data_IF_455884794183
#
_entry.id   IF_455884794183
#
_cell.length_a   1.000
_cell.length_b   1.000
_cell.length_c   1.000
_cell.angle_alpha   90.00
_cell.angle_beta   90.00
_cell.angle_gamma   90.00
#
_symmetry.space_group_name_H-M   'P 1'
#
loop_
_entity.id
_entity.type
_entity.pdbx_description
1 polymer ?
#
# COMPACT_ATOMS: atom_id res chain seq x y z
N UNK A 1 5.89 21.47 59.01
CA UNK A 1 6.37 20.04 59.21
C UNK A 1 6.06 19.26 57.49
N UNK A 2 7.03 19.08 56.72
CA UNK A 2 7.20 17.83 55.44
C UNK A 2 5.94 17.93 54.79
N UNK A 3 6.22 18.75 53.73
CA UNK A 3 5.69 18.53 51.94
C UNK A 3 6.19 16.51 52.01
N UNK A 4 5.02 16.42 51.58
CA UNK A 4 5.23 14.77 50.37
C UNK A 4 5.52 15.08 49.03
N UNK A 5 6.20 14.55 48.66
CA UNK A 5 6.92 14.68 47.15
C UNK A 5 5.25 14.37 46.43
N UNK A 6 5.47 15.07 45.26
CA UNK A 6 4.68 14.76 44.34
C UNK A 6 5.37 13.73 43.43
N UNK A 7 4.72 12.55 42.69
CA UNK A 7 4.98 10.86 42.57
C UNK A 7 5.21 11.63 40.35
N UNK A 8 7.19 11.45 40.96
CA UNK A 8 7.87 11.98 39.45
C UNK A 8 7.22 11.15 38.39
N UNK A 9 6.56 11.20 37.06
CA UNK A 9 5.94 10.92 36.61
C UNK A 9 7.12 9.62 35.42
N UNK A 10 7.56 8.55 35.76
CA UNK A 10 7.90 7.31 35.18
C UNK A 10 7.29 7.32 33.70
N UNK A 11 8.41 7.97 32.85
CA UNK A 11 8.33 7.96 30.94
C UNK A 11 8.45 6.34 31.09
N UNK A 12 7.50 5.48 29.85
CA UNK A 12 7.49 4.45 29.68
C UNK A 12 8.28 4.88 28.13
N UNK A 13 9.58 4.48 28.12
CA UNK A 13 10.78 4.39 26.81
C UNK A 13 10.00 3.08 26.42
N UNK A 14 8.96 2.67 25.30
CA UNK A 14 8.98 1.68 24.80
C UNK A 14 10.64 1.43 24.23
N UNK A 15 11.20 0.26 25.04
CA UNK A 15 12.42 -0.20 24.41
C UNK A 15 12.01 -1.02 23.18
N UNK A 16 11.83 -0.34 21.89
CA UNK A 16 12.58 -1.13 20.70
C UNK A 16 13.74 -2.45 21.28
N UNK A 17 13.95 -3.35 21.14
CA UNK A 17 15.30 -4.08 20.77
C UNK A 17 15.00 -4.32 19.33
N UNK A 18 16.27 -3.75 18.48
CA UNK A 18 16.69 -4.15 17.11
C UNK A 18 17.47 -5.32 17.32
N UNK A 19 17.03 -6.21 16.95
CA UNK A 19 18.70 -7.25 16.45
C UNK A 19 18.66 -6.91 14.89
N UNK A 20 19.96 -6.28 14.75
CA UNK A 20 20.72 -6.05 13.41
C UNK A 20 21.17 -7.09 13.25
N UNK A 21 20.95 -8.30 12.38
CA UNK A 21 22.34 -9.26 11.34
C UNK A 21 22.58 -9.03 10.11
N UNK A 22 23.87 -8.15 10.03
CA UNK A 22 24.38 -7.66 8.62
C UNK A 22 24.94 -9.13 8.70
N UNK A 23 24.49 -9.21 7.11
CA UNK A 23 25.20 -10.22 6.07
C UNK A 23 25.71 -9.71 4.91
N UNK A 24 27.00 -9.06 4.82
CA UNK A 24 27.52 -9.24 3.82
C UNK A 24 28.27 -10.59 2.93
N UNK A 25 27.69 -10.76 2.00
CA UNK A 25 28.38 -11.69 1.00
C UNK A 25 28.28 -11.47 -0.42
N UNK A 26 29.50 -11.02 -0.90
CA UNK A 26 30.01 -11.27 -2.42
C UNK A 26 29.19 -10.26 -3.57
N UNK A 27 30.04 -9.71 -3.73
CA UNK A 27 29.98 -9.00 -5.19
C UNK A 27 30.32 -9.89 -6.31
N UNK A 28 29.43 -9.77 -7.34
CA UNK A 28 29.88 -10.53 -8.96
C UNK A 28 29.57 -9.85 -9.95
N UNK A 29 30.55 -9.38 -10.11
CA UNK A 29 30.74 -8.43 -11.76
C UNK A 29 30.33 -9.24 -12.64
N UNK A 30 29.25 -8.53 -13.11
CA UNK A 30 29.62 -9.51 -15.33
C UNK A 30 29.20 -7.79 -16.09
N UNK A 31 30.03 -7.32 -16.74
CA UNK A 31 30.15 -6.26 -17.66
C UNK A 31 29.24 -6.38 -19.34
N UNK A 32 28.78 -5.72 -19.86
CA UNK A 32 27.72 -5.83 -20.75
C UNK A 32 27.99 -6.11 -22.05
N UNK A 33 26.88 -7.24 -22.68
CA UNK A 33 26.92 -7.27 -23.72
C UNK A 33 25.66 -6.96 -24.75
N UNK A 34 26.13 -6.31 -25.46
CA UNK A 34 25.20 -5.83 -26.58
C UNK A 34 23.90 -5.75 -27.22
N UNK A 35 22.99 -4.50 -27.38
CA UNK A 35 22.24 -4.73 -27.89
C UNK A 35 21.56 -5.24 -29.89
N UNK A 36 21.08 -5.87 -30.07
CA UNK A 36 20.30 -5.43 -31.58
C UNK A 36 18.85 -5.33 -31.03
N UNK A 37 18.09 -4.24 -31.69
CA UNK A 37 16.65 -3.65 -31.56
C UNK A 37 15.42 -4.46 -32.26
N UNK A 38 14.29 -3.90 -31.68
CA UNK A 38 13.25 -4.50 -32.42
C UNK A 38 12.51 -5.78 -32.92
N UNK A 39 11.47 -6.07 -31.72
CA UNK A 39 10.19 -6.39 -31.19
C UNK A 39 9.62 -6.41 -30.07
N UNK A 40 8.48 -5.88 -29.91
CA UNK A 40 7.97 -6.09 -28.83
C UNK A 40 7.47 -7.67 -28.33
N UNK A 41 8.39 -8.09 -27.59
CA UNK A 41 8.41 -9.44 -27.28
C UNK A 41 8.12 -10.02 -25.30
N UNK A 42 6.75 -10.06 -25.76
CA UNK A 42 6.54 -10.82 -24.01
C UNK A 42 7.32 -11.60 -23.83
N UNK A 43 8.16 -11.43 -23.23
CA UNK A 43 9.39 -12.64 -22.98
C UNK A 43 8.94 -13.03 -21.43
N UNK A 44 7.91 -14.09 -21.73
CA UNK A 44 7.33 -14.89 -20.56
C UNK A 44 7.81 -16.43 -20.49
N UNK A 45 9.42 -15.64 -19.78
CA UNK A 45 10.19 -17.11 -19.69
C UNK A 45 10.35 -17.61 -17.68
N UNK A 46 10.50 -18.66 -17.78
CA UNK A 46 10.40 -19.50 -16.59
C UNK A 46 11.75 -20.01 -16.88
N UNK A 47 12.92 -19.22 -16.32
CA UNK A 47 14.13 -19.51 -16.40
C UNK A 47 14.40 -20.40 -14.64
N UNK A 48 14.60 -21.95 -15.32
CA UNK A 48 14.88 -22.98 -14.15
C UNK A 48 16.65 -22.42 -13.84
N UNK A 49 16.92 -22.44 -12.25
CA UNK A 49 17.99 -22.13 -11.71
C UNK A 49 18.89 -23.87 -12.30
N UNK A 50 19.43 -23.51 -13.39
CA UNK A 50 20.35 -25.04 -13.50
C UNK A 50 20.96 -25.23 -12.50
N UNK A 51 21.07 -25.60 -11.54
CA UNK A 51 21.85 -26.14 -10.35
C UNK A 51 20.64 -26.98 -9.39
N UNK A 52 21.35 -28.26 -9.27
CA UNK A 52 20.61 -29.46 -8.67
C UNK A 52 20.01 -28.95 -6.86
N UNK A 53 19.89 -27.98 -6.01
CA UNK A 53 18.82 -27.09 -5.67
C UNK A 53 17.69 -26.93 -5.55
N UNK A 54 16.72 -26.99 -5.19
CA UNK A 54 15.38 -26.73 -5.67
C UNK A 54 14.43 -25.41 -5.67
N UNK A 55 15.43 -24.54 -6.41
CA UNK A 55 15.27 -23.31 -6.40
C UNK A 55 14.19 -22.62 -7.28
N UNK A 56 12.91 -22.02 -6.06
CA UNK A 56 12.00 -21.34 -6.82
C UNK A 56 12.07 -20.56 -7.85
N UNK A 57 11.43 -21.09 -8.98
CA UNK A 57 11.53 -20.86 -10.38
C UNK A 57 11.17 -19.33 -10.26
N UNK A 58 11.99 -18.11 -10.88
CA UNK A 58 11.44 -16.99 -10.93
C UNK A 58 10.59 -16.36 -12.35
N UNK A 59 8.97 -16.03 -12.41
CA UNK A 59 8.64 -15.90 -13.10
C UNK A 59 8.85 -14.30 -13.80
N UNK A 60 9.49 -14.25 -15.08
CA UNK A 60 9.98 -12.83 -15.15
C UNK A 60 8.66 -12.70 -17.02
N UNK A 61 8.46 -10.80 -16.53
CA UNK A 61 7.61 -10.62 -17.75
C UNK A 61 8.16 -9.08 -17.82
N UNK A 62 8.02 -9.02 -19.30
CA UNK A 62 8.65 -7.13 -19.65
C UNK A 62 7.33 -6.78 -20.67
N UNK A 63 7.05 -5.22 -20.47
CA UNK A 63 6.19 -4.44 -21.26
C UNK A 63 6.31 -3.56 -21.62
N UNK A 64 6.82 -3.21 -22.99
CA UNK A 64 6.77 -1.85 -23.57
C UNK A 64 6.19 -0.49 -23.17
N UNK A 65 6.32 0.33 -22.47
CA UNK A 65 6.04 1.70 -21.67
C UNK A 65 5.76 2.63 -22.79
N UNK A 66 5.10 3.17 -23.25
CA UNK A 66 5.39 4.89 -23.96
C UNK A 66 5.54 5.53 -23.75
N UNK A 67 6.80 6.21 -23.88
CA UNK A 67 7.19 7.80 -23.21
C UNK A 67 8.27 7.43 -21.75
N UNK A 68 8.28 8.46 -21.36
CA UNK A 68 8.95 8.55 -19.98
C UNK A 68 8.52 8.49 -18.52
N UNK A 69 7.17 8.49 -18.73
CA UNK A 69 6.39 8.47 -17.31
C UNK A 69 5.28 6.94 -17.49
N UNK A 70 5.38 6.21 -16.36
CA UNK A 70 4.80 5.32 -16.25
C UNK A 70 3.75 4.81 -15.56
N UNK A 71 2.51 4.09 -15.49
CA UNK A 71 1.97 4.39 -14.26
C UNK A 71 0.72 2.71 -14.07
N UNK A 72 0.91 2.65 -12.51
CA UNK A 72 0.60 1.53 -12.66
C UNK A 72 -0.86 1.53 -11.77
N UNK A 73 -2.07 0.98 -11.70
CA UNK A 73 -3.06 0.59 -10.29
C UNK A 73 -2.98 -0.85 -9.59
N UNK A 74 -2.79 -0.42 -8.69
CA UNK A 74 -3.04 -0.98 -7.41
C UNK A 74 -4.23 -1.17 -6.29
N UNK A 75 -4.83 -2.48 -6.04
CA UNK A 75 -5.83 -2.85 -5.66
C UNK A 75 -5.44 -3.73 -4.66
N UNK A 76 -6.27 -4.26 -3.53
CA UNK A 76 -5.80 -5.04 -2.05
C UNK A 76 -7.14 -5.28 -1.86
N UNK A 77 -7.12 -6.41 -1.25
CA UNK A 77 -8.27 -6.79 -0.46
C UNK A 77 -9.67 -7.02 -0.83
N UNK A 78 -9.86 -7.60 -2.04
CA UNK A 78 -11.36 -7.56 -2.44
C UNK A 78 -11.98 -8.51 -2.11
N UNK A 79 -11.52 -9.28 -1.28
CA UNK A 79 -12.87 -10.32 -0.33
C UNK A 79 -13.60 -10.69 -0.88
N UNK A 80 -13.71 -10.91 -2.50
CA UNK A 80 -15.08 -11.59 -2.77
C UNK A 80 -15.70 -12.93 -2.01
N UNK A 81 -17.07 -12.54 -2.05
CA UNK A 81 -17.37 -13.71 -1.08
C UNK A 81 -18.82 -13.56 -1.60
N UNK A 82 -19.09 -15.56 -1.54
CA UNK A 82 -20.63 -16.23 -1.85
C UNK A 82 -21.30 -15.60 -0.95
N UNK A 83 -21.13 -15.17 0.39
CA UNK A 83 -22.44 -14.39 1.07
C UNK A 83 -23.00 -12.56 0.90
N UNK A 84 -21.77 -12.05 0.20
CA UNK A 84 -21.71 -10.50 -0.17
C UNK A 84 -21.36 -10.60 -1.62
N UNK A 85 -22.21 -10.85 -2.84
CA UNK A 85 -21.85 -11.40 -4.42
C UNK A 85 -21.70 -9.54 -4.42
N UNK A 86 -22.04 -8.37 -4.18
CA UNK A 86 -21.99 -7.22 -4.30
C UNK A 86 -20.78 -6.89 -4.16
N UNK A 87 -19.88 -7.04 -3.35
CA UNK A 87 -17.95 -7.10 -4.00
C UNK A 87 -17.38 -7.87 -5.38
N UNK A 88 -18.43 -8.40 -5.46
CA UNK A 88 -17.82 -8.53 -7.29
C UNK A 88 -18.35 -8.24 -8.21
N UNK A 89 -19.55 -7.75 -7.70
CA UNK A 89 -20.78 -6.70 -8.98
C UNK A 89 -19.72 -5.42 -8.55
N UNK A 90 -19.35 -4.99 -7.68
CA UNK A 90 -18.56 -3.40 -7.58
C UNK A 90 -17.44 -3.55 -8.18
N UNK A 91 -16.50 -4.69 -8.11
CA UNK A 91 -15.16 -4.63 -8.98
C UNK A 91 -15.77 -4.29 -10.61
N UNK A 92 -16.78 -5.14 -11.24
CA UNK A 92 -17.35 -5.05 -12.59
C UNK A 92 -18.14 -3.24 -13.19
N UNK A 93 -18.62 -2.69 -11.48
CA UNK A 93 -19.34 -1.46 -11.68
C UNK A 93 -18.63 -0.11 -11.65
N UNK A 94 -17.90 -0.51 -10.77
CA UNK A 94 -16.31 0.50 -10.86
C UNK A 94 -15.13 0.17 -11.30
N UNK A 95 -14.25 -0.51 -11.12
CA UNK A 95 -13.14 -0.71 -11.34
C UNK A 95 -13.09 -0.76 -13.12
N UNK A 96 -13.78 -1.70 -13.57
CA UNK A 96 -13.96 -1.74 -14.77
C UNK A 96 -13.94 -0.16 -15.84
N UNK A 97 -14.66 0.38 -15.84
CA UNK A 97 -14.78 1.98 -16.51
C UNK A 97 -13.73 2.84 -15.73
N UNK A 98 -12.86 2.64 -14.55
CA UNK A 98 -11.81 3.36 -14.16
C UNK A 98 -11.02 3.27 -14.95
N UNK A 99 -10.34 1.60 -14.93
CA UNK A 99 -9.54 0.76 -15.89
C UNK A 99 -9.17 1.48 -17.59
N UNK A 100 -10.88 1.50 -17.73
CA UNK A 100 -11.17 2.65 -19.29
C UNK A 100 -10.33 3.64 -19.47
N UNK A 101 -10.99 4.23 -18.56
CA UNK A 101 -10.28 5.88 -18.55
C UNK A 101 -9.04 6.17 -18.11
N UNK A 102 -8.34 5.19 -17.14
CA UNK A 102 -6.76 5.33 -16.74
C UNK A 102 -5.86 4.43 -18.07
N UNK A 103 -6.52 3.52 -18.51
CA UNK A 103 -5.23 2.92 -19.44
C UNK A 103 -4.08 2.61 -18.51
N UNK A 104 -3.93 1.97 -17.31
CA UNK A 104 -2.85 1.94 -16.74
C UNK A 104 -1.67 1.01 -17.52
N UNK A 105 -0.68 1.34 -17.48
CA UNK A 105 0.37 -0.19 -17.67
C UNK A 105 0.70 -1.34 -17.31
N UNK A 106 -0.19 -1.09 -15.85
CA UNK A 106 -0.19 -2.42 -15.36
C UNK A 106 -1.25 -2.15 -13.78
N UNK A 107 -1.88 -3.33 -13.71
CA UNK A 107 -3.14 -3.55 -12.68
C UNK A 107 -2.31 -4.90 -11.65
N UNK A 108 -2.07 -4.17 -10.32
CA UNK A 108 -1.33 -5.40 -9.35
C UNK A 108 -2.69 -5.54 -8.26
N UNK A 109 -2.81 -6.51 -7.56
CA UNK A 109 -4.16 -7.02 -6.89
C UNK A 109 -3.03 -7.67 -6.15
N UNK A 110 -3.40 -7.14 -4.67
CA UNK A 110 -2.05 -7.53 -3.49
C UNK A 110 -2.97 -8.61 -2.41
N UNK A 111 -3.47 -9.38 -2.82
CA UNK A 111 -4.17 -10.45 -2.02
C UNK A 111 -5.31 -10.30 -1.26
N UNK A 112 -5.66 -11.00 -0.60
CA UNK A 112 -7.00 -11.08 -0.29
C UNK A 112 -7.78 -11.34 -0.93
N UNK A 113 -8.28 -11.99 -1.80
CA UNK A 113 -8.79 -12.06 -3.19
C UNK A 113 -10.04 -12.86 -3.14
N UNK A 114 -10.00 -13.79 -2.26
CA UNK A 114 -11.17 -13.88 -1.80
C UNK A 114 -11.62 -14.03 -0.31
N UNK A 115 -12.93 -14.02 0.28
CA UNK A 115 -13.08 -13.76 1.58
C UNK A 115 -12.88 -14.92 2.71
N UNK A 116 -12.98 -16.65 2.22
CA UNK A 116 -12.84 -17.81 2.57
C UNK A 116 -13.23 -18.35 3.75
N UNK A 117 -14.51 -17.34 4.03
CA UNK A 117 -15.36 -17.62 5.77
C UNK A 117 -16.26 -17.87 5.48
N UNK A 118 -17.37 -18.31 6.22
CA UNK A 118 -18.50 -18.58 6.61
C UNK A 118 -19.27 -17.29 6.73
N UNK A 119 -20.79 -18.03 6.55
CA UNK A 119 -21.54 -16.69 6.94
C UNK A 119 -21.29 -15.52 8.50
N UNK A 120 -21.21 -16.83 9.01
CA UNK A 120 -21.31 -16.47 10.18
C UNK A 120 -19.67 -15.77 10.99
N UNK A 121 -18.85 -16.10 9.56
CA UNK A 121 -17.39 -15.38 10.04
C UNK A 121 -16.59 -16.02 10.97
N UNK A 122 -17.21 -17.45 11.64
CA UNK A 122 -16.65 -18.40 13.36
C UNK A 122 -15.74 -19.20 12.59
N UNK A 123 -15.61 -19.54 10.75
CA UNK A 123 -14.50 -20.53 10.56
C UNK A 123 -14.05 -19.99 9.09
N UNK A 124 -12.86 -20.35 8.59
CA UNK A 124 -12.52 -20.42 7.20
C UNK A 124 -12.38 -21.58 7.07
N UNK A 125 -12.78 -21.56 5.46
CA UNK A 125 -12.44 -22.89 4.47
C UNK A 125 -12.11 -22.09 3.08
N UNK A 126 -11.83 -22.46 2.06
CA UNK A 126 -12.28 -22.04 0.89
C UNK A 126 -13.03 -22.33 0.26
N UNK A 127 -13.95 -21.87 -0.54
CA UNK A 127 -15.17 -21.75 -1.28
C UNK A 127 -14.92 -21.81 -2.69
N UNK A 128 -15.32 -22.98 -3.57
CA UNK A 128 -14.68 -22.90 -5.30
C UNK A 128 -15.63 -21.67 -5.44
N UNK A 129 -16.99 -21.61 -4.92
CA UNK A 129 -17.80 -20.52 -5.70
C UNK A 129 -17.41 -19.12 -6.05
N UNK A 130 -16.65 -18.73 -4.87
CA UNK A 130 -15.92 -17.38 -4.61
C UNK A 130 -14.68 -17.36 -5.26
N UNK A 131 -14.11 -18.30 -5.92
CA UNK A 131 -12.75 -17.81 -6.88
C UNK A 131 -13.67 -18.16 -8.09
N UNK A 132 -14.97 -18.97 -8.22
CA UNK A 132 -15.61 -18.61 -9.89
C UNK A 132 -15.96 -17.20 -9.74
N UNK A 133 -16.75 -16.44 -8.99
CA UNK A 133 -17.44 -15.55 -8.58
C UNK A 133 -15.56 -14.50 -9.39
N UNK A 134 -15.01 -14.77 -8.61
CA UNK A 134 -13.46 -13.43 -8.74
C UNK A 134 -12.88 -13.39 -10.05
N UNK A 135 -13.08 -14.79 -10.86
CA UNK A 135 -12.93 -14.97 -12.36
C UNK A 135 -13.33 -14.12 -13.07
N UNK A 136 -15.11 -14.62 -12.85
CA UNK A 136 -15.79 -14.54 -13.84
C UNK A 136 -15.49 -12.45 -13.92
N UNK A 137 -15.53 -11.99 -12.56
CA UNK A 137 -16.51 -10.73 -12.62
C UNK A 137 -14.46 -10.21 -13.06
N UNK A 138 -13.41 -10.79 -12.76
CA UNK A 138 -11.73 -10.07 -13.58
C UNK A 138 -12.68 -10.16 -15.10
N UNK A 139 -12.79 -11.40 -15.38
CA UNK A 139 -12.67 -11.23 -17.12
C UNK A 139 -14.13 -10.33 -17.54
N UNK A 140 -14.47 -10.22 -17.06
CA UNK A 140 -15.84 -9.05 -17.00
C UNK A 140 -14.79 -7.44 -17.19
N UNK A 141 -14.20 -7.42 -15.79
CA UNK A 141 -13.29 -6.48 -16.09
C UNK A 141 -12.12 -6.14 -17.34
N UNK A 142 -12.02 -6.87 -17.10
CA UNK A 142 -10.78 -6.96 -18.62
C UNK A 142 -11.65 -7.23 -19.41
N UNK A 143 -13.02 -7.28 -20.08
CA UNK A 143 -13.53 -7.24 -21.47
C UNK A 143 -13.96 -5.59 -21.75
N UNK A 144 -14.72 -5.24 -20.31
CA UNK A 144 -15.51 -3.75 -20.16
C UNK A 144 -13.80 -3.18 -20.13
N UNK A 145 -12.82 -2.76 -19.50
CA UNK A 145 -12.16 -1.71 -19.51
C UNK A 145 -11.16 -1.94 -20.77
N UNK A 146 -10.96 -2.95 -21.57
CA UNK A 146 -10.12 -3.40 -22.49
C UNK A 146 -8.70 -3.64 -22.42
N UNK A 147 -8.47 -3.34 -20.90
CA UNK A 147 -7.05 -3.92 -20.51
C UNK A 147 -6.47 -5.33 -20.89
N UNK A 148 -5.42 -5.14 -21.57
CA UNK A 148 -4.34 -6.15 -21.77
C UNK A 148 -4.48 -7.49 -20.45
N UNK A 149 -4.98 -8.74 -20.47
CA UNK A 149 -4.89 -9.50 -19.08
C UNK A 149 -3.73 -9.93 -18.88
N UNK A 150 -2.46 -10.07 -19.51
CA UNK A 150 -1.39 -9.97 -19.75
C UNK A 150 -0.36 -8.82 -18.54
N UNK A 151 -1.33 -7.96 -18.69
CA UNK A 151 -0.68 -6.60 -17.56
C UNK A 151 -1.54 -6.82 -16.36
N UNK A 152 -1.73 -7.60 -16.46
CA UNK A 152 -3.02 -7.77 -14.96
C UNK A 152 -2.31 -9.48 -14.00
N UNK A 153 -1.77 -8.98 -12.89
CA UNK A 153 -0.88 -9.70 -11.87
C UNK A 153 -1.74 -9.54 -10.45
N UNK A 154 -2.27 -10.81 -9.75
CA UNK A 154 -2.75 -11.63 -8.87
C UNK A 154 -1.58 -11.82 -7.64
N UNK A 155 -1.83 -11.93 -6.77
CA UNK A 155 -0.63 -12.49 -5.60
C UNK A 155 -2.23 -13.04 -4.78
N UNK A 156 -1.37 -14.04 -3.72
CA UNK A 156 -2.17 -14.48 -2.52
C UNK A 156 -1.97 -13.33 -1.60
N UNK A 157 -3.39 -13.84 -0.86
CA UNK A 157 -3.50 -13.47 0.53
C UNK A 157 -3.44 -14.62 1.52
N UNK A 158 -3.41 -14.36 2.51
CA UNK A 158 -3.89 -15.41 4.01
C UNK A 158 -5.10 -16.06 3.21
N UNK A 159 -6.39 -15.10 3.33
CA UNK A 159 -7.35 -15.92 2.95
C UNK A 159 -7.49 -16.89 1.71
N UNK A 160 -6.73 -16.71 0.72
CA UNK A 160 -6.79 -16.81 -0.24
C UNK A 160 -5.76 -18.68 -0.44
N UNK A 161 -5.61 -18.88 1.02
CA UNK A 161 -4.43 -19.78 1.85
C UNK A 161 -5.65 -20.43 2.58
N UNK A 162 -6.68 -19.74 3.20
CA UNK A 162 -7.39 -20.86 4.23
C UNK A 162 -7.95 -22.09 4.22
N UNK A 163 -7.18 -23.05 4.71
CA UNK A 163 -7.40 -25.06 4.60
C UNK A 163 -6.75 -25.18 3.34
N UNK A 164 -6.15 -24.88 2.90
CA UNK A 164 -5.50 -25.55 1.83
C UNK A 164 -4.16 -25.98 2.35
N UNK A 165 -3.97 -27.12 1.97
CA UNK A 165 -3.18 -27.88 3.06
C UNK A 165 -1.47 -28.14 2.05
N UNK A 166 -1.18 -28.03 0.78
CA UNK A 166 -0.22 -27.41 -0.08
C UNK A 166 -0.73 -26.68 -1.33
N UNK A 167 0.33 -26.04 -2.09
CA UNK A 167 0.13 -25.55 -3.21
C UNK A 167 -0.11 -26.44 -4.36
N UNK A 168 -0.93 -26.28 -5.16
CA UNK A 168 -1.14 -27.28 -6.12
C UNK A 168 -2.33 -28.70 -6.08
N UNK A 169 -3.05 -28.23 -4.28
CA UNK A 169 -3.77 -29.21 -3.64
C UNK A 169 -4.80 -28.79 -4.92
N UNK A 170 -6.23 -29.76 -4.79
CA UNK A 170 -7.46 -29.74 -4.89
C UNK A 170 -8.43 -28.61 -4.48
N UNK A 171 -7.65 -28.17 -3.56
CA UNK A 171 -8.08 -26.87 -2.33
C UNK A 171 -7.95 -25.56 -3.04
N UNK A 172 -6.88 -25.72 -4.02
CA UNK A 172 -5.95 -24.56 -4.31
C UNK A 172 -6.13 -23.92 -5.34
N UNK A 173 -7.86 -23.40 -5.40
CA UNK A 173 -8.37 -22.67 -6.36
C UNK A 173 -7.29 -21.00 -6.76
N UNK A 174 -6.32 -20.85 -6.14
CA UNK A 174 -5.91 -19.38 -6.44
C UNK A 174 -4.87 -20.46 -8.13
N UNK A 175 -4.84 -21.29 -7.70
CA UNK A 175 -3.96 -22.23 -8.77
C UNK A 175 -4.50 -22.71 -10.28
N UNK A 176 -6.03 -22.65 -9.80
CA UNK A 176 -6.75 -22.77 -11.31
C UNK A 176 -8.00 -21.42 -11.49
N UNK A 177 -7.96 -20.35 -10.43
CA UNK A 177 -8.91 -19.61 -10.61
C UNK A 177 -8.16 -17.93 -11.14
N UNK A 178 -7.29 -18.32 -10.60
CA UNK A 178 -6.51 -17.13 -10.85
C UNK A 178 -6.22 -16.15 -11.98
N UNK A 179 -5.75 -14.93 -12.00
CA UNK A 179 -5.78 -14.33 -13.68
C UNK A 179 -4.06 -15.09 -13.07
N UNK A 180 -3.56 -14.97 -12.84
CA UNK A 180 -1.89 -15.41 -13.11
C UNK A 180 -2.13 -17.04 -13.50
N UNK A 181 -3.22 -18.02 -12.60
CA UNK A 181 -3.31 -19.38 -13.30
C UNK A 181 -3.84 -19.13 -14.53
N UNK A 182 -4.45 -18.67 -14.90
CA UNK A 182 -5.35 -18.46 -16.75
C UNK A 182 -3.89 -18.08 -17.45
N UNK A 183 -2.84 -17.44 -17.41
CA UNK A 183 -1.31 -17.41 -17.98
C UNK A 183 -0.28 -18.31 -17.65
N UNK A 184 -0.75 -18.91 -17.11
CA UNK A 184 0.33 -20.08 -16.17
C UNK A 184 1.54 -19.36 -15.47
N UNK A 185 1.33 -18.67 -14.59
CA UNK A 185 1.76 -17.66 -13.86
C UNK A 185 1.86 -17.78 -12.45
N UNK A 186 2.52 -19.03 -12.49
CA UNK A 186 2.26 -19.85 -10.80
C UNK A 186 3.35 -19.77 -9.81
N UNK A 187 4.67 -18.81 -10.26
CA UNK A 187 5.99 -18.73 -9.39
C UNK A 187 5.44 -18.22 -8.42
N UNK A 188 6.10 -18.80 -6.92
CA UNK A 188 6.60 -17.59 -5.84
C UNK A 188 6.50 -16.23 -6.22
N UNK A 189 7.79 -16.10 -6.89
CA UNK A 189 8.42 -14.81 -7.38
C UNK A 189 8.42 -14.03 -9.17
N UNK A 190 7.38 -12.77 -8.80
CA UNK A 190 7.30 -12.56 -10.47
C UNK A 190 8.16 -11.39 -10.00
N UNK A 191 9.11 -10.82 -11.18
CA UNK A 191 9.68 -9.91 -11.64
C UNK A 191 9.37 -9.71 -12.53
N UNK A 192 8.50 -8.21 -12.94
CA UNK A 192 7.57 -7.27 -14.19
C UNK A 192 8.38 -6.17 -13.99
N UNK A 193 9.04 -5.81 -15.27
CA UNK A 193 9.61 -5.26 -16.22
C UNK A 193 8.51 -4.22 -17.25
N UNK A 194 8.78 -2.79 -16.67
CA UNK A 194 8.46 -2.13 -17.68
C UNK A 194 9.49 -1.03 -18.07
N UNK A 195 9.52 -1.26 -19.44
CA UNK A 195 10.41 -1.04 -20.45
C UNK A 195 10.08 0.99 -21.10
N UNK A 196 10.54 1.65 -20.50
CA UNK A 196 10.29 2.80 -21.04
C UNK A 196 11.68 3.04 -21.94
N UNK A 197 11.66 4.26 -22.78
CA UNK A 197 12.87 4.95 -23.48
C UNK A 197 14.21 4.61 -23.33
N UNK A 198 14.37 5.43 -21.78
CA UNK A 198 16.13 4.71 -21.24
C UNK A 198 15.89 4.48 -20.28
N UNK A 199 14.87 3.90 -19.64
CA UNK A 199 14.40 3.46 -18.02
C UNK A 199 14.04 1.87 -18.25
N UNK A 200 14.00 1.19 -17.07
CA UNK A 200 13.13 0.25 -17.11
C UNK A 200 13.08 0.06 -15.28
N UNK A 201 11.41 0.05 -14.51
CA UNK A 201 11.36 -0.40 -13.94
C UNK A 201 10.83 -1.32 -13.61
N UNK A 202 11.60 -2.21 -12.41
CA UNK A 202 11.22 -3.10 -11.61
C UNK A 202 10.61 -3.32 -10.80
N UNK A 203 9.27 -4.20 -10.65
CA UNK A 203 7.86 -4.91 -10.19
C UNK A 203 8.83 -5.75 -9.26
N UNK A 204 8.50 -6.12 -8.05
CA UNK A 204 9.06 -7.69 -7.33
C UNK A 204 7.68 -8.17 -6.46
N UNK A 205 6.93 -8.87 -6.91
CA UNK A 205 5.79 -9.12 -6.52
C UNK A 205 5.96 -10.78 -5.87
N UNK A 206 5.97 -10.54 -4.63
CA UNK A 206 6.44 -12.08 -3.73
C UNK A 206 5.15 -12.93 -2.83
N UNK A 207 4.94 -13.77 -3.52
CA UNK A 207 3.73 -14.61 -2.70
C UNK A 207 4.54 -15.06 -1.37
N UNK A 208 3.98 -13.94 -0.75
CA UNK A 208 4.38 -14.72 1.09
C UNK A 208 3.73 -15.20 2.08
N UNK A 209 2.92 -15.71 1.31
CA UNK A 209 1.92 -16.68 2.10
C UNK A 209 2.13 -18.12 2.46
N UNK A 210 2.01 -18.47 3.37
CA UNK A 210 2.70 -20.16 3.71
C UNK A 210 2.68 -20.90 2.68
N UNK A 211 3.29 -21.83 3.20
CA UNK A 211 3.28 -23.28 2.15
C UNK A 211 1.95 -24.01 2.27
N UNK A 212 1.80 -23.86 3.86
CA UNK A 212 0.36 -24.54 4.21
C UNK A 212 -0.83 -23.49 5.05
N UNK A 213 -1.81 -23.91 4.67
CA UNK A 213 -3.05 -23.03 4.64
C UNK A 213 -3.32 -23.30 6.07
N UNK A 214 -3.46 -22.31 7.03
CA UNK A 214 -3.80 -22.76 8.20
C UNK A 214 -5.10 -21.95 8.98
N UNK A 215 -6.05 -22.70 9.14
CA UNK A 215 -7.55 -22.23 9.68
C UNK A 215 -7.45 -22.06 11.14
N UNK A 216 -7.26 -20.24 10.91
CA UNK A 216 -7.31 -19.64 12.36
C UNK A 216 -6.92 -18.00 12.26
N UNK A 217 -6.49 -17.33 13.54
CA UNK A 217 -6.54 -15.73 13.42
C UNK A 217 -5.77 -15.07 12.57
N UNK A 218 -5.98 -13.86 11.64
CA UNK A 218 -5.44 -13.21 10.58
C UNK A 218 -3.86 -13.03 10.98
N UNK A 219 -2.87 -13.51 9.96
CA UNK A 219 -1.85 -13.03 9.99
C UNK A 219 -1.89 -11.62 9.76
N UNK A 220 -2.09 -10.70 10.09
CA UNK A 220 -2.31 -9.16 9.40
C UNK A 220 -0.83 -8.88 8.28
N UNK A 221 -0.66 -8.84 7.28
CA UNK A 221 0.24 -8.64 6.27
C UNK A 221 -0.02 -7.29 6.45
N UNK A 222 1.09 -6.24 5.58
CA UNK A 222 0.90 -4.56 6.04
C UNK A 222 0.39 -4.12 4.79
N UNK A 223 -1.25 -4.00 5.07
CA UNK A 223 -2.30 -3.68 3.81
C UNK A 223 -2.24 -2.45 3.15
N UNK A 224 -2.59 -2.05 1.86
CA UNK A 224 -3.05 -1.06 1.36
C UNK A 224 -4.35 -0.58 2.11
N UNK A 225 -5.04 0.60 1.24
CA UNK A 225 -6.40 0.66 1.86
C UNK A 225 -7.17 -0.40 1.19
N UNK A 226 -8.35 -1.09 1.96
CA UNK A 226 -9.15 -2.19 1.75
C UNK A 226 -10.27 -1.68 0.20
N UNK A 227 -9.89 -2.39 -0.46
CA UNK A 227 -11.46 -2.76 -1.73
C UNK A 227 -12.65 -2.58 -1.15
N UNK A 228 -12.24 -3.88 -0.25
CA UNK A 228 -13.44 -4.96 0.30
C UNK A 228 -14.88 -3.35 0.92
N UNK A 229 -14.17 -2.47 1.67
CA UNK A 229 -14.50 -1.82 2.64
C UNK A 229 -14.90 -0.32 1.89
N UNK A 230 -13.95 -0.41 1.26
CA UNK A 230 -13.69 1.31 0.90
C UNK A 230 -13.74 1.69 -0.43
N UNK A 231 -13.32 0.52 -1.55
CA UNK A 231 -13.26 0.62 -2.68
C UNK A 231 -12.23 1.48 -3.32
N UNK A 232 -10.85 1.44 -2.30
CA UNK A 232 -9.90 1.86 -2.43
C UNK A 232 -8.72 1.62 -3.66
N UNK A 233 -8.56 2.38 -4.63
CA UNK A 233 -7.84 2.05 -5.58
C UNK A 233 -6.17 2.88 -4.98
N UNK A 234 -5.12 2.35 -5.91
CA UNK A 234 -3.97 3.26 -5.38
C UNK A 234 -3.58 3.63 -6.91
N UNK A 235 -3.54 4.73 -7.78
CA UNK A 235 -2.47 5.25 -9.08
C UNK A 235 -1.48 5.44 -8.45
N UNK A 236 -0.29 4.87 -8.85
CA UNK A 236 0.88 4.83 -8.92
C UNK A 236 1.59 5.92 -10.07
N UNK A 237 2.10 6.26 -9.55
CA UNK A 237 3.15 7.01 -11.34
C UNK A 237 4.65 6.90 -10.90
N UNK A 238 4.97 6.77 -12.21
CA UNK A 238 6.84 6.13 -12.62
C UNK A 238 7.54 7.49 -13.23
N UNK A 239 8.04 8.36 -12.66
CA UNK A 239 8.62 9.37 -13.82
C UNK A 239 10.20 10.16 -13.70
N UNK A 240 10.65 9.53 -13.80
CA UNK A 240 11.68 9.33 -13.92
C UNK A 240 12.29 8.08 -12.82
N UNK A 241 12.97 9.31 -11.87
CA UNK A 241 13.45 8.98 -10.31
C UNK A 241 12.06 9.08 -9.66
N UNK A 242 11.38 9.67 -9.71
CA UNK A 242 10.06 9.79 -8.91
C UNK A 242 9.24 8.60 -8.57
N UNK A 243 8.85 8.73 -7.81
CA UNK A 243 7.66 7.57 -7.43
C UNK A 243 6.15 8.03 -6.57
N UNK A 244 5.07 9.08 -7.44
CA UNK A 244 4.08 9.60 -6.58
C UNK A 244 2.88 8.72 -6.70
N UNK A 245 2.25 8.67 -5.75
CA UNK A 245 0.90 7.96 -5.66
C UNK A 245 -0.01 9.00 -5.49
N UNK A 246 -1.78 8.20 -5.50
CA UNK A 246 -2.77 8.88 -5.05
C UNK A 246 -3.86 7.84 -4.85
N UNK A 247 -4.35 7.93 -3.57
CA UNK A 247 -5.62 6.61 -3.28
C UNK A 247 -6.88 7.17 -3.17
N UNK A 248 -7.45 6.81 -3.77
CA UNK A 248 -9.38 6.92 -4.44
C UNK A 248 -10.24 5.96 -3.80
N UNK A 249 -10.95 6.53 -3.25
CA UNK A 249 -12.40 5.69 -3.23
C UNK A 249 -13.16 5.62 -4.09
N UNK A 250 -13.76 4.44 -5.01
CA UNK A 250 -14.31 4.79 -6.24
C UNK A 250 -16.12 4.45 -5.21
N UNK A 251 -16.90 5.68 -5.14
CA UNK A 251 -18.12 5.34 -4.46
C UNK A 251 -19.29 5.38 -6.19
N UNK A 252 -18.54 5.93 -6.96
CA UNK A 252 -19.40 6.08 -8.31
C UNK A 252 -18.67 5.96 -9.74
N UNK A 253 -19.06 6.53 -10.50
CA UNK A 253 -18.30 6.66 -11.53
C UNK A 253 -17.21 7.26 -11.16
N UNK A 254 -15.96 7.51 -12.20
CA UNK A 254 -14.48 7.56 -12.00
C UNK A 254 -14.86 9.75 -11.76
N UNK A 255 -14.23 10.19 -10.78
CA UNK A 255 -14.23 11.55 -10.92
C UNK A 255 -12.65 11.83 -11.64
N UNK A 256 -13.02 12.94 -12.35
CA UNK A 256 -11.92 13.93 -12.28
C UNK A 256 -10.74 13.78 -11.61
N UNK A 257 -9.20 13.28 -11.90
CA UNK A 257 -8.59 13.19 -11.22
C UNK A 257 -7.42 13.63 -11.41
N UNK A 258 -6.67 14.73 -10.41
CA UNK A 258 -4.99 15.06 -10.67
C UNK A 258 -4.31 14.52 -10.13
N UNK A 259 -2.71 13.54 -10.62
CA UNK A 259 -2.05 12.92 -9.55
C UNK A 259 -0.89 13.75 -10.18
N UNK A 260 -0.18 14.36 -9.13
CA UNK A 260 1.17 15.34 -10.01
C UNK A 260 2.10 14.19 -9.59
N UNK A 261 2.91 14.21 -10.73
CA UNK A 261 3.88 13.33 -10.77
C UNK A 261 4.74 13.66 -10.22
N UNK A 262 5.51 15.19 -10.70
CA UNK A 262 6.51 15.59 -9.85
C UNK A 262 6.22 17.48 -10.14
N UNK A 263 6.84 17.97 -8.97
CA UNK A 263 7.47 17.23 -7.62
C UNK A 263 7.05 16.32 -6.68
N UNK A 264 7.95 15.37 -6.04
CA UNK A 264 7.11 14.48 -5.24
C UNK A 264 6.88 15.25 -3.99
N UNK A 265 5.48 14.29 -3.10
CA UNK A 265 5.49 14.95 -1.75
C UNK A 265 6.69 14.54 -0.60
N UNK A 266 6.64 15.54 -0.06
CA UNK A 266 7.43 15.30 0.65
C UNK A 266 7.84 15.40 2.17
N UNK A 267 6.28 14.56 2.12
CA UNK A 267 5.52 14.00 3.61
C UNK A 267 5.75 12.70 3.72
N UNK A 268 5.32 11.58 2.46
CA UNK A 268 5.02 10.50 2.40
C UNK A 268 5.91 9.87 1.14
N UNK A 269 6.13 10.70 0.12
CA UNK A 269 7.05 9.98 -1.25
C UNK A 269 8.71 10.39 -1.72
N UNK A 270 9.15 9.36 -1.49
CA UNK A 270 10.99 8.79 -1.60
C UNK A 270 10.84 9.18 -3.36
N UNK A 271 12.45 10.05 -3.25
CA UNK A 271 13.56 9.67 -4.56
C UNK A 271 13.92 8.92 -4.28
N UNK A 272 14.74 7.86 -5.50
CA UNK A 272 15.13 6.90 -5.02
C UNK A 272 16.67 7.05 -4.83
N UNK A 273 17.17 8.49 -4.78
CA UNK A 273 18.86 8.38 -4.80
C UNK A 273 19.42 9.36 -3.67
N UNK A 274 20.40 8.60 -2.78
CA UNK A 274 21.03 8.97 -1.96
C UNK A 274 22.47 10.58 -2.16
N UNK A 275 22.77 10.53 -3.64
CA UNK A 275 23.78 11.02 -3.63
C UNK A 275 23.92 11.68 -5.27
N UNK A 276 23.69 13.04 -5.48
CA UNK A 276 23.93 13.77 -6.36
C UNK A 276 22.94 14.00 -7.61
N UNK A 277 22.08 14.71 -7.24
CA UNK A 277 20.88 15.13 -8.12
C UNK A 277 21.36 16.22 -8.68
N UNK A 278 20.95 16.00 -9.86
CA UNK A 278 20.94 17.45 -10.78
C UNK A 278 19.22 17.35 -10.88
N UNK A 279 18.83 18.89 -10.22
CA UNK A 279 17.13 19.21 -9.74
C UNK A 279 16.76 19.24 -10.73
N UNK A 280 15.82 18.77 -10.77
CA UNK A 280 14.58 18.39 -11.87
C UNK A 280 14.23 20.52 -12.27
N UNK A 281 14.22 20.65 -13.32
CA UNK A 281 13.79 21.92 -13.58
C UNK A 281 12.80 21.67 -14.44
N UNK A 282 11.20 20.98 -13.60
CA UNK A 282 9.88 20.81 -14.77
C UNK A 282 8.88 20.30 -13.56
N UNK A 283 7.83 20.39 -13.99
CA UNK A 283 6.43 19.85 -13.45
C UNK A 283 5.65 19.25 -14.57
N UNK A 284 5.43 17.92 -13.54
CA UNK A 284 4.77 16.90 -14.69
C UNK A 284 3.62 16.41 -13.61
N UNK A 285 2.32 16.30 -14.09
CA UNK A 285 1.16 16.00 -14.00
C UNK A 285 -0.42 14.74 -14.70
N UNK A 286 -0.53 13.78 -14.09
CA UNK A 286 -1.58 13.27 -15.28
C UNK A 286 -3.00 13.93 -14.73
N UNK A 287 -3.91 14.14 -15.81
CA UNK A 287 -5.24 14.58 -15.24
C UNK A 287 -6.19 14.03 -16.09
N UNK A 288 -6.91 12.34 -14.87
CA UNK A 288 -7.55 11.77 -15.89
C UNK A 288 -9.05 12.41 -16.26
N UNK A 289 -9.55 12.31 -16.94
CA UNK A 289 -11.21 13.23 -17.27
C UNK A 289 -11.73 12.30 -17.98
N UNK A 290 -13.17 12.34 -18.05
CA UNK A 290 -14.24 11.77 -19.28
C UNK A 290 -14.19 13.07 -19.88
N UNK A 291 -14.29 14.36 -19.44
CA UNK A 291 -14.33 15.33 -20.57
C UNK A 291 -12.80 16.57 -21.27
N UNK A 292 -13.07 16.95 -22.16
CA UNK A 292 -12.09 17.12 -22.95
C UNK A 292 -11.23 18.30 -21.89
N UNK A 293 -9.83 18.36 -21.87
CA UNK A 293 -9.04 19.45 -20.61
C UNK A 293 -8.68 20.52 -21.50
N UNK A 294 -9.60 21.54 -21.23
CA UNK A 294 -8.91 22.92 -21.90
C UNK A 294 -7.70 23.34 -21.60
N UNK A 295 -7.52 23.20 -20.12
CA UNK A 295 -6.32 24.53 -19.37
C UNK A 295 -6.10 23.45 -18.15
N UNK A 296 -4.46 23.65 -17.59
CA UNK A 296 -3.97 22.96 -16.78
C UNK A 296 -3.41 23.76 -16.66
N UNK A 297 -3.15 24.01 -14.76
CA UNK A 297 -2.24 25.05 -14.33
C UNK A 297 -1.79 25.06 -13.08
N UNK A 298 -0.37 24.97 -12.85
CA UNK A 298 0.38 24.58 -11.48
C UNK A 298 -0.32 25.95 -10.53
N UNK A 299 0.00 26.20 -9.59
CA UNK A 299 -0.21 27.35 -8.43
C UNK A 299 1.11 26.62 -7.63
N UNK A 300 1.99 27.82 -7.36
CA UNK A 300 2.88 27.49 -6.46
C UNK A 300 2.04 28.49 -4.80
N UNK A 301 2.51 27.71 -4.05
CA UNK A 301 2.37 28.46 -2.53
C UNK A 301 3.49 28.27 -1.80
N UNK A 302 3.27 29.73 -1.00
CA UNK A 302 4.93 29.51 -0.03
C UNK A 302 3.97 30.19 1.35
N UNK A 303 4.65 28.90 2.11
CA UNK A 303 3.54 28.89 3.14
C UNK A 303 4.01 29.67 4.76
N UNK A 304 5.29 30.09 4.24
CA UNK A 304 5.64 31.27 5.03
C UNK A 304 5.41 32.99 5.21
N UNK A 305 4.80 33.01 4.28
CA UNK A 305 3.76 34.26 3.49
C UNK A 305 2.27 33.68 3.64
N UNK A 306 1.82 32.70 4.52
CA UNK A 306 0.34 32.42 5.17
C UNK A 306 -0.33 31.94 3.42
N UNK A 307 0.62 31.02 2.81
CA UNK A 307 -0.19 30.40 1.19
C UNK A 307 -0.46 31.39 0.56
N UNK A 308 0.62 32.32 0.64
CA UNK A 308 0.04 32.83 -0.92
C UNK A 308 0.80 32.17 -1.77
N UNK A 309 0.01 32.78 -3.36
CA UNK A 309 0.79 32.13 -4.92
C UNK A 309 1.72 32.82 -4.94
N UNK A 310 2.94 32.20 -5.30
CA UNK A 310 4.49 32.71 -5.53
C UNK A 310 4.34 32.49 -6.74
N UNK A 311 4.02 31.76 -7.68
CA UNK A 311 3.96 31.47 -8.98
C UNK A 311 2.66 30.76 -9.75
N UNK A 312 2.10 30.74 -11.07
CA UNK A 312 1.29 30.34 -11.46
C UNK A 312 2.14 29.85 -13.10
N UNK A 313 2.24 28.40 -13.13
CA UNK A 313 2.50 27.90 -14.26
C UNK A 313 1.55 27.03 -14.88
N UNK A 314 1.19 27.64 -16.15
CA UNK A 314 0.73 26.79 -16.92
C UNK A 314 1.58 25.53 -17.99
N UNK A 315 0.90 24.56 -17.62
CA UNK A 315 1.29 22.96 -18.11
C UNK A 315 0.60 23.14 -19.36
N UNK A 316 1.49 22.29 -20.28
CA UNK A 316 1.01 21.94 -21.84
C UNK A 316 0.90 20.37 -21.82
N UNK A 317 0.01 20.06 -22.57
CA UNK A 317 -0.11 18.26 -23.40
C UNK A 317 0.75 18.10 -23.67
N UNK A 318 1.57 17.09 -23.18
CA UNK A 318 2.53 16.34 -23.73
C UNK A 318 2.42 15.40 -25.39
N UNK A 319 2.43 15.78 -26.66
CA UNK A 319 1.75 15.33 -27.22
C UNK A 319 2.93 14.17 -27.80
N UNK A 320 3.05 13.04 -27.73
CA UNK A 320 3.63 11.81 -28.46
C UNK A 320 3.64 11.84 -29.85
N UNK A 321 4.67 12.15 -30.95
CA UNK A 321 4.63 12.09 -32.17
C UNK A 321 4.54 10.82 -33.04
N UNK A 322 4.54 9.79 -32.22
CA UNK A 322 4.98 8.52 -32.92
C UNK A 322 3.73 7.39 -32.14
N UNK A 323 2.59 7.98 -31.58
CA UNK A 323 1.84 6.61 -30.80
C UNK A 323 0.37 7.43 -31.25
N UNK A 324 -0.75 7.02 -31.36
CA UNK A 324 -2.51 6.69 -31.92
C UNK A 324 -2.69 7.10 -30.50
N UNK A 325 -2.27 6.59 -29.14
CA UNK A 325 -2.45 6.63 -27.85
C UNK A 325 -2.18 8.16 -26.73
N UNK A 326 -3.54 8.60 -27.02
CA UNK A 326 -3.57 9.84 -26.33
C UNK A 326 -3.49 9.18 -24.42
N UNK A 327 -2.17 10.14 -24.51
CA UNK A 327 -1.74 10.40 -22.67
C UNK A 327 -2.18 11.70 -21.86
N UNK A 328 -2.72 11.48 -21.04
CA UNK A 328 -3.31 12.74 -20.38
C UNK A 328 -1.91 12.92 -19.33
N UNK A 329 -0.84 13.40 -19.72
CA UNK A 329 0.10 13.62 -19.20
C UNK A 329 0.27 15.46 -19.41
N UNK A 330 0.58 15.96 -18.75
CA UNK A 330 0.68 17.61 -18.90
C UNK A 330 2.52 18.03 -18.49
N UNK A 331 3.01 18.78 -18.99
CA UNK A 331 4.14 19.21 -18.56
C UNK A 331 4.51 20.81 -18.66
N UNK A 332 5.82 20.91 -18.00
CA UNK A 332 5.98 22.31 -17.67
C UNK A 332 7.25 22.82 -17.98
N UNK A 333 8.20 23.59 -18.08
CA UNK A 333 9.72 23.93 -17.14
C UNK A 333 8.93 25.13 -16.31
N UNK A 334 10.17 24.82 -15.10
CA UNK A 334 10.22 25.76 -14.31
C UNK A 334 11.84 25.87 -13.54
N UNK A 335 11.70 27.23 -12.84
CA UNK A 335 12.88 27.10 -12.23
C UNK A 335 12.77 26.78 -10.51
N UNK A 336 13.72 25.81 -10.65
CA UNK A 336 13.58 24.51 -9.38
C UNK A 336 14.08 25.11 -8.38
N UNK A 337 15.72 26.05 -8.92
CA UNK A 337 16.57 26.80 -8.01
C UNK A 337 15.72 27.76 -7.41
N UNK A 338 14.60 28.16 -7.51
CA UNK A 338 14.09 29.55 -7.07
C UNK A 338 13.36 28.77 -5.16
N UNK A 339 12.87 27.18 -5.48
CA UNK A 339 11.89 26.62 -4.69
C UNK A 339 13.42 26.06 -3.35
N UNK A 340 14.22 26.00 -3.56
CA UNK A 340 15.20 25.87 -2.81
C UNK A 340 14.73 26.33 -1.33
N UNK A 341 14.93 25.37 -0.40
CA UNK A 341 14.56 25.68 1.12
C UNK A 341 15.36 24.95 2.38
N UNK A 342 15.38 25.21 3.32
CA UNK A 342 15.91 24.63 4.65
C UNK A 342 14.29 23.78 5.35
N UNK A 343 13.55 24.29 4.85
CA UNK A 343 12.08 23.33 5.57
C UNK A 343 11.69 22.36 4.05
N UNK A 344 11.34 21.00 4.50
CA UNK A 344 10.92 20.71 3.45
C UNK A 344 9.21 20.80 2.88
N UNK A 345 8.70 21.63 4.01
CA UNK A 345 7.27 21.48 3.77
C UNK A 345 7.03 23.59 3.42
N UNK A 346 7.88 24.07 2.97
CA UNK A 346 7.97 25.79 2.38
C UNK A 346 6.93 25.42 1.88
N UNK A 347 7.31 25.07 0.59
CA UNK A 347 6.24 25.67 -0.88
C UNK A 347 5.64 24.19 -0.71
N UNK A 348 4.75 24.60 -1.47
CA UNK A 348 3.16 23.60 -1.54
C UNK A 348 2.88 23.97 -3.11
N UNK A 349 2.81 22.92 -3.54
CA UNK A 349 1.86 22.75 -5.30
C UNK A 349 0.32 22.09 -5.20
N UNK A 350 -0.38 23.15 -5.93
CA UNK A 350 -1.59 22.45 -6.21
C UNK A 350 -1.64 22.78 -7.34
N UNK A 351 -2.25 21.59 -8.84
CA UNK A 351 -2.42 21.84 -9.89
C UNK A 351 -4.19 21.88 -10.23
N UNK A 352 -4.57 22.90 -11.11
CA UNK A 352 -5.78 23.17 -11.74
C UNK A 352 -6.44 22.22 -12.84
N UNK A 353 -7.02 22.13 -13.32
CA UNK A 353 -7.62 21.48 -14.51
C UNK A 353 -9.09 21.85 -14.67
N UNK A 354 -9.00 22.59 -16.11
CA UNK A 354 -10.34 23.46 -16.17
C UNK A 354 -10.66 22.57 -17.53
N UNK A 355 -12.09 21.71 -17.63
CA UNK A 355 -12.91 21.17 -18.64
C UNK A 355 -13.42 21.81 -19.42
N UNK A 356 -13.93 21.29 -20.42
CA UNK A 356 -14.95 21.62 -21.59
C UNK A 356 -16.60 21.34 -21.21
N UNK A 357 -17.01 21.59 -20.17
CA UNK A 357 -17.95 21.99 -19.11
C UNK A 357 -17.73 23.13 -18.83
N UNK A 358 -16.35 23.65 -18.12
CA UNK A 358 -16.96 24.81 -17.59
C UNK A 358 -16.15 24.59 -16.04
N UNK A 359 -15.71 23.19 -15.51
CA UNK A 359 -16.14 23.24 -14.38
C UNK A 359 -14.19 22.74 -14.08
N UNK A 360 -13.87 23.79 -12.83
CA UNK A 360 -12.21 23.78 -12.37
C UNK A 360 -12.44 22.47 -11.45
N UNK A 361 -11.62 21.60 -11.61
CA UNK A 361 -11.04 20.48 -10.68
C UNK A 361 -10.07 21.09 -9.74
N UNK A 362 -9.30 20.87 -8.85
CA UNK A 362 -8.47 21.23 -7.97
C UNK A 362 -7.83 19.66 -8.10
N UNK A 363 -6.38 19.48 -7.66
CA UNK A 363 -5.73 18.67 -6.92
C UNK A 363 -5.78 18.79 -5.31
N UNK A 364 -5.28 18.34 -4.24
CA UNK A 364 -5.13 18.14 -3.24
C UNK A 364 -3.55 18.91 -2.93
N UNK A 365 -3.12 19.87 -2.15
CA UNK A 365 -2.22 20.56 -1.95
C UNK A 365 -1.49 19.88 -1.41
N UNK A 366 0.01 20.15 -1.83
CA UNK A 366 0.96 18.91 -1.28
C UNK A 366 2.40 19.81 -1.13
N UNK A 367 3.19 19.68 -0.22
CA UNK A 367 4.46 20.29 -0.05
C UNK A 367 5.68 19.50 -0.91
N UNK A 368 6.20 19.97 -1.09
CA UNK A 368 7.10 19.81 -1.86
C UNK A 368 8.81 20.37 -1.55
N UNK A 369 9.85 19.10 -1.82
CA UNK A 369 11.01 19.57 -1.79
C UNK A 369 12.07 19.89 -3.07
N UNK A 370 12.55 20.31 -3.29
CA UNK A 370 13.85 20.38 -4.86
C UNK A 370 14.54 20.01 -4.45
N UNK A 371 15.11 19.92 -2.71
CA UNK A 371 16.54 18.93 -2.31
C UNK A 371 15.70 17.76 -1.95
N UNK A 372 14.96 17.55 -2.44
CA UNK A 372 14.50 15.99 -1.60
C UNK A 372 14.12 15.67 -0.30
N UNK A 373 14.25 16.81 0.21
CA UNK A 373 14.48 16.96 1.98
C UNK A 373 12.56 16.34 2.19
N UNK A 374 12.97 15.60 2.81
CA UNK A 374 11.39 14.65 3.74
C UNK A 374 11.14 15.28 5.37
N UNK A 375 9.85 15.53 5.11
CA UNK A 375 9.72 15.72 6.80
C UNK A 375 9.76 14.47 7.47
N UNK A 376 10.75 14.91 8.50
CA UNK A 376 10.86 13.54 9.39
C UNK A 376 9.74 12.69 10.00
N UNK A 377 9.41 12.08 10.38
CA UNK A 377 8.61 11.10 11.06
C UNK A 377 7.48 12.31 12.20
N UNK A 378 8.52 12.24 13.14
CA UNK A 378 7.03 13.25 14.09
C UNK A 378 7.33 14.35 13.94
N UNK A 379 7.24 15.46 12.83
CA UNK A 379 6.94 16.39 12.47
C UNK A 379 5.72 16.18 11.73
N UNK A 380 5.11 14.89 10.57
CA UNK A 380 4.62 15.07 9.81
C UNK A 380 3.07 14.67 10.56
N UNK A 381 3.15 13.53 11.99
CA UNK A 381 2.35 13.61 12.81
C UNK A 381 1.62 14.70 13.44
N UNK A 382 2.46 15.75 14.18
CA UNK A 382 2.10 17.35 14.18
C UNK A 382 1.26 18.10 13.06
N UNK A 383 1.48 18.04 11.94
CA UNK A 383 0.97 19.04 11.06
C UNK A 383 -0.58 18.13 10.51
N UNK A 384 -0.68 17.16 10.68
CA UNK A 384 -2.03 16.25 10.48
C UNK A 384 -2.74 16.91 11.32
N UNK A 385 -2.46 16.41 12.52
CA UNK A 385 -2.92 17.08 13.91
C UNK A 385 -3.67 18.85 13.86
N UNK A 386 -2.85 19.40 12.63
CA UNK A 386 -2.90 20.94 12.95
C UNK A 386 -3.96 21.27 11.46
N UNK A 387 -3.44 20.21 10.43
CA UNK A 387 -4.58 20.26 9.64
C UNK A 387 -6.18 20.00 9.87
N UNK A 388 -6.19 18.92 10.72
CA UNK A 388 -7.51 18.89 11.35
C UNK A 388 -8.21 19.68 12.22
N UNK A 389 -7.23 20.50 12.76
CA UNK A 389 -8.04 21.61 13.60
C UNK A 389 -8.61 22.40 12.71
N UNK A 390 -7.87 22.85 11.62
CA UNK A 390 -7.85 24.00 11.09
C UNK A 390 -9.45 23.90 9.69
N UNK A 391 -9.26 22.42 9.53
CA UNK A 391 -11.23 22.26 8.62
C UNK A 391 -12.11 22.49 9.04
N UNK A 392 -12.09 23.10 10.42
CA UNK A 392 -13.29 22.90 11.20
C UNK A 392 -14.62 21.96 11.34
N UNK A 393 -14.01 20.81 11.00
CA UNK A 393 -14.85 19.16 10.85
C UNK A 393 -15.47 18.60 12.50
N UNK A 394 -15.06 19.51 13.47
CA UNK A 394 -15.04 19.19 14.52
C UNK A 394 -16.24 19.71 15.36
N UNK A 395 -17.44 20.29 14.98
CA UNK A 395 -18.84 20.67 15.57
C UNK A 395 -19.71 20.27 15.46
N UNK A 396 -20.09 18.92 14.86
CA UNK A 396 -21.02 18.18 14.99
C UNK A 396 -21.18 16.60 15.42
N UNK A 397 -20.84 16.24 16.84
CA UNK A 397 -21.26 14.46 16.77
C UNK A 397 -19.47 14.46 18.00
N UNK A 398 -20.51 14.14 19.22
CA UNK A 398 -19.61 14.05 20.25
C UNK A 398 -19.26 15.05 21.32
N UNK A 399 -19.75 15.80 21.97
CA UNK A 399 -19.81 15.81 23.15
C UNK A 399 -18.89 14.89 23.92
N UNK A 400 -17.40 14.36 24.21
CA UNK A 400 -16.51 14.11 25.28
C UNK A 400 -15.40 15.00 24.97
N UNK A 401 -14.89 15.55 26.35
CA UNK A 401 -14.34 16.35 27.20
C UNK A 401 -12.78 15.26 26.95
N UNK A 402 -12.19 15.74 26.12
CA UNK A 402 -10.93 15.09 25.38
C UNK A 402 -9.72 16.54 25.59
N UNK A 403 -9.14 16.58 26.90
CA UNK A 403 -7.66 17.10 27.22
C UNK A 403 -6.96 16.15 26.43
N UNK A 404 -5.58 16.96 26.05
CA UNK A 404 -4.57 16.40 25.65
C UNK A 404 -4.13 15.55 26.67
N UNK A 405 -3.33 14.19 26.07
CA UNK A 405 -3.21 12.58 26.63
C UNK A 405 -4.14 11.53 26.06
N UNK A 406 -3.69 11.16 25.51
CA UNK A 406 -4.46 9.78 25.22
C UNK A 406 -3.59 8.82 25.49
N UNK A 407 -3.71 8.61 26.76
CA UNK A 407 -3.38 7.39 27.31
C UNK A 407 -5.18 7.30 28.28
N UNK A 408 -5.98 5.66 27.72
CA UNK A 408 -7.28 5.69 28.25
C UNK A 408 -6.73 5.02 29.84
N UNK A 409 -6.88 6.23 30.62
CA UNK A 409 -6.92 5.92 32.28
C UNK A 409 -8.25 5.62 32.27
N UNK A 410 -8.78 4.17 32.19
CA UNK A 410 -9.84 4.12 33.00
C UNK A 410 -9.29 3.69 34.37
N UNK A 411 -9.85 4.57 35.58
CA UNK A 411 -9.48 4.24 36.54
C UNK A 411 -10.49 3.61 36.99
N UNK A 412 -10.33 1.73 36.86
CA UNK A 412 -11.17 0.71 37.33
C UNK A 412 -10.83 0.52 38.94
N UNK A 413 -11.89 0.89 39.74
CA UNK A 413 -11.85 0.02 41.08
C UNK A 413 -11.02 -0.97 41.54
N UNK A 414 -10.73 -1.26 42.34
CA UNK A 414 -10.16 -2.12 43.00
C UNK A 414 -10.67 -3.48 43.08
N UNK A 415 -11.74 -4.00 43.27
CA UNK A 415 -12.63 -4.91 42.75
C UNK A 415 -12.47 -5.39 41.10
N UNK A 416 -12.80 -4.50 40.19
CA UNK A 416 -12.48 -4.44 39.04
C UNK A 416 -11.35 -4.98 38.18
N UNK A 417 -10.19 -4.57 38.98
CA UNK A 417 -8.85 -4.77 38.28
C UNK A 417 -8.34 -6.23 39.19
N UNK A 418 -8.85 -6.61 40.04
CA UNK A 418 -8.87 -8.02 40.67
C UNK A 418 -9.73 -9.39 39.17
N UNK A 419 -10.72 -8.55 38.92
CA UNK A 419 -11.62 -9.35 38.43
C UNK A 419 -10.81 -9.38 36.55
N UNK A 420 -9.97 -8.17 36.06
CA UNK A 420 -9.67 -8.12 34.97
C UNK A 420 -8.36 -8.92 34.97
N UNK A 421 -7.60 -9.00 36.52
CA UNK A 421 -6.51 -9.81 36.39
C UNK A 421 -6.72 -11.49 36.43
N UNK A 422 -7.87 -11.87 36.65
CA UNK A 422 -8.36 -13.41 37.08
C UNK A 422 -8.47 -13.94 35.42
N UNK A 423 -9.30 -12.84 34.48
CA UNK A 423 -9.76 -12.93 33.46
C UNK A 423 -8.28 -13.09 32.30
N UNK A 424 -7.19 -12.01 32.68
CA UNK A 424 -6.33 -12.12 31.87
C UNK A 424 -5.19 -13.70 32.66
N UNK A 425 -5.41 -14.12 33.58
CA UNK A 425 -4.76 -15.36 33.99
C UNK A 425 -5.23 -16.75 33.28
N UNK A 426 -6.73 -16.71 33.13
CA UNK A 426 -7.57 -17.73 32.69
C UNK A 426 -7.14 -17.50 30.80
N UNK A 427 -7.01 -16.70 30.55
CA UNK A 427 -6.57 -16.59 29.06
C UNK A 427 -4.91 -16.68 28.61
N UNK A 428 -4.16 -16.78 29.66
CA UNK A 428 -2.96 -17.31 29.92
C UNK A 428 -2.52 -18.70 30.14
N UNK A 429 -3.73 -18.92 30.70
CA UNK A 429 -3.61 -20.57 31.07
C UNK A 429 -4.35 -21.25 29.74
N UNK A 430 -4.98 -20.93 28.88
CA UNK A 430 -5.92 -21.40 27.65
C UNK A 430 -4.34 -21.59 26.76
N UNK A 431 -3.44 -20.28 26.44
CA UNK A 431 -2.41 -19.57 25.54
C UNK A 431 -1.35 -20.79 25.64
N UNK A 432 -0.75 -20.93 27.28
CA UNK A 432 0.05 -22.25 27.82
C UNK A 432 -0.72 -23.42 27.09
N UNK A 433 -2.08 -24.01 27.35
CA UNK A 433 -2.50 -25.01 26.76
C UNK A 433 -2.30 -25.03 25.23
N UNK A 434 -2.65 -23.96 24.73
CA UNK A 434 -2.34 -23.84 22.75
C UNK A 434 -1.30 -24.39 22.69
N UNK A 435 -0.03 -23.65 23.11
CA UNK A 435 1.00 -23.42 23.12
C UNK A 435 2.00 -25.04 23.29
N UNK A 436 1.87 -26.06 24.58
CA UNK A 436 1.92 -26.69 24.82
C UNK A 436 1.69 -27.84 23.62
N UNK A 437 -0.02 -27.77 23.20
CA UNK A 437 -0.09 -28.72 21.92
C UNK A 437 0.50 -28.37 20.87
N UNK A 438 0.59 -27.31 20.64
CA UNK A 438 1.72 -26.95 19.16
C UNK A 438 3.31 -27.59 19.31
N UNK A 439 3.90 -27.55 20.20
CA UNK A 439 4.91 -27.84 21.26
C UNK A 439 4.87 -29.56 20.40
N UNK A 440 3.60 -30.33 21.50
CA UNK A 440 3.28 -31.54 21.38
C UNK A 440 3.48 -32.17 19.86
N UNK A 441 2.69 -31.37 18.58
CA UNK A 441 2.13 -32.12 17.35
C UNK A 441 3.47 -30.98 16.73
N UNK A 442 3.83 -30.28 16.83
CA UNK A 442 5.33 -29.83 16.15
C UNK A 442 6.69 -29.94 16.20
N UNK A 443 7.07 -29.73 17.46
CA UNK A 443 8.20 -29.62 18.22
C UNK A 443 8.14 -28.09 18.91
N UNK A 444 9.96 -28.01 19.12
CA UNK A 444 9.83 -26.69 20.16
C UNK A 444 9.78 -25.41 19.40
N UNK A 445 10.15 -25.75 17.83
CA UNK A 445 10.60 -24.37 17.19
C UNK A 445 9.41 -23.85 16.56
N UNK A 446 8.45 -23.56 17.07
CA UNK A 446 7.37 -22.87 16.57
C UNK A 446 7.01 -22.10 17.91
N UNK A 447 7.07 -22.60 19.17
CA UNK A 447 7.87 -21.50 20.04
C UNK A 447 8.24 -20.87 20.68
N UNK A 448 9.51 -21.18 19.86
CA UNK A 448 10.68 -21.04 20.60
C UNK A 448 11.13 -19.65 19.26
N UNK A 449 10.45 -19.94 17.89
CA UNK A 449 10.67 -18.96 16.40
C UNK A 449 9.49 -17.99 16.43
N UNK A 450 8.66 -18.11 17.24
CA UNK A 450 7.48 -16.85 17.75
C UNK A 450 7.10 -16.21 18.91
N UNK A 451 8.75 -15.70 19.23
CA UNK A 451 8.47 -15.19 20.77
C UNK A 451 7.23 -13.83 20.97
N UNK A 452 6.94 -13.07 19.73
CA UNK A 452 5.64 -11.98 19.72
C UNK A 452 3.87 -12.89 20.21
N UNK A 453 4.55 -13.50 19.38
CA UNK A 453 3.22 -14.70 19.68
C UNK A 453 3.31 -15.69 21.36
N UNK A 454 3.70 -16.14 21.50
CA UNK A 454 4.08 -17.54 22.35
C UNK A 454 4.42 -16.62 23.79
N UNK A 455 5.38 -15.12 23.95
CA UNK A 455 5.51 -15.12 25.39
C UNK A 455 4.94 -13.39 25.70
N UNK A 456 4.42 -13.03 24.81
CA UNK A 456 3.67 -11.51 24.78
C UNK A 456 2.87 -11.95 25.97
N UNK A 457 1.47 -12.65 25.40
CA UNK A 457 0.65 -12.77 26.85
C UNK A 457 1.46 -13.34 28.18
N UNK A 458 1.83 -14.30 28.38
CA UNK A 458 2.54 -14.00 29.92
C UNK A 458 3.23 -12.86 30.73
N UNK A 459 4.37 -12.08 29.47
CA UNK A 459 4.67 -10.86 29.87
C UNK A 459 3.59 -9.72 30.32
N UNK A 460 2.93 -9.54 29.18
CA UNK A 460 1.39 -8.91 29.57
C UNK A 460 0.98 -9.17 30.84
N UNK A 461 1.14 -10.44 31.36
CA UNK A 461 0.01 -10.78 32.39
C UNK A 461 1.24 -10.65 33.77
N UNK A 462 2.37 -10.94 33.50
CA UNK A 462 3.18 -10.28 35.08
C UNK A 462 3.95 -8.57 34.75
N UNK A 463 3.24 -7.99 33.83
CA UNK A 463 3.43 -6.62 33.82
C UNK A 463 1.99 -6.09 34.45
N UNK A 464 0.95 -6.87 34.05
CA UNK A 464 -0.23 -6.38 34.96
C UNK A 464 -0.44 -6.77 36.05
N UNK A 465 0.32 -8.03 36.78
CA UNK A 465 0.72 -8.11 37.97
C UNK A 465 1.16 -7.55 38.53
N UNK A 466 2.60 -7.30 38.24
CA UNK A 466 3.32 -5.94 39.05
C UNK A 466 2.87 -4.94 39.05
N UNK A 467 2.18 -4.25 38.25
CA UNK A 467 1.38 -2.88 37.65
C UNK A 467 0.15 -3.04 38.51
N UNK A 468 -0.38 -4.13 38.90
CA UNK A 468 -1.26 -3.88 40.10
C UNK A 468 -1.33 -3.68 41.59
N UNK A 469 0.47 -4.24 41.87
CA UNK A 469 0.72 -4.57 43.33
C UNK A 469 1.26 -3.26 43.94
N UNK A 470 1.85 -2.33 43.05
CA UNK A 470 2.70 -1.57 43.15
C UNK A 470 1.62 -0.25 42.96
N UNK A 471 0.13 -0.11 43.19
CA UNK A 471 -0.81 1.11 43.10
C UNK A 471 -2.12 0.38 44.85
N UNK A 472 -0.98 -0.46 45.50
CA UNK A 472 -1.81 -0.85 46.79
C UNK A 472 -1.33 -0.36 47.87
N UNK A 473 0.00 0.61 47.97
CA UNK A 473 0.91 1.37 49.08
C UNK A 473 0.51 3.18 48.24
#
# INVERSE_FOLDING_TARGET
MRSRPSPKPLSFLFFFFFIYASLNLLSSSSSPASSPAAAAAVVVGVVGGGDGDGGAAVMRASFAVDGDVAWAVQISDLHVSAHHPARARDLVRLLAPALRLLRPSLLLITGDLTDAKNKKRTSTRQDEYEWILYRNSMDEVVKQSGLDKHRIFDIRGNHDKYGVPFVGHKMDFFSTHSINSQLNRLSTIYSISLLGNDRRYLFIGIDDTMSIGIRGHPTCLWELGDWKESKLIRILALDGEAVSFLDLELEQEFPTTILITYPTDSRSMNTITTDRHSIRNDISALVFSHYIILNVTAKVFDSSRNFKIVEEIPLQLVTSSSSTVYKPLFHAKWNAESYKSTSPTRYWVQVFALDSQGKQILSEPRPFSVDGKLVGFSLQRQQEIKVLKKSGQFEHGIKTTLGKDCILRVYLGGGARKILLFLCMIISLVHCKICTALMWAYGAAPVALSPALCWVPPLLLVAAVYSTATTAE
#
